data_IF_660107232983
#
_entry.id   IF_660107232983
#
_cell.length_a   1.000
_cell.length_b   1.000
_cell.length_c   1.000
_cell.angle_alpha   90.00
_cell.angle_beta   90.00
_cell.angle_gamma   90.00
#
_symmetry.space_group_name_H-M   'P 1'
#
loop_
_entity.id
_entity.type
_entity.pdbx_description
1 polymer ?
#
# COMPACT_ATOMS: atom_id res chain seq x y z
N UNK A 1 20.18 -2.02 -0.41
CA UNK A 1 20.16 -3.38 0.14
C UNK A 1 18.55 -3.20 0.58
N UNK A 2 17.62 -2.93 0.09
CA UNK A 2 16.22 -2.23 0.81
C UNK A 2 15.17 -3.76 1.10
N UNK A 3 15.87 -4.37 2.44
CA UNK A 3 14.98 -5.22 3.28
C UNK A 3 14.25 -4.26 3.88
N UNK A 4 13.51 -4.00 3.51
CA UNK A 4 12.33 -2.98 4.14
C UNK A 4 11.54 -5.15 4.26
N UNK A 5 10.78 -4.87 5.72
CA UNK A 5 10.31 -6.01 5.79
C UNK A 5 8.58 -5.78 4.97
N UNK A 6 8.77 -5.75 4.15
CA UNK A 6 7.21 -5.58 3.77
C UNK A 6 6.04 -6.64 4.49
N UNK A 7 5.29 -6.49 5.53
CA UNK A 7 4.32 -6.81 5.85
C UNK A 7 3.21 -7.26 4.64
N UNK A 8 2.56 -8.08 5.40
CA UNK A 8 1.24 -8.67 4.58
C UNK A 8 0.11 -7.60 4.43
N UNK A 9 0.13 -6.35 4.89
CA UNK A 9 -0.93 -5.24 4.46
C UNK A 9 -0.31 -4.64 3.62
N UNK A 10 1.35 -4.77 3.52
CA UNK A 10 1.92 -3.71 2.11
C UNK A 10 1.91 -4.84 1.33
N UNK A 11 1.89 -6.19 1.12
CA UNK A 11 1.34 -7.02 0.21
C UNK A 11 -0.14 -6.91 -0.09
N UNK A 12 -1.35 -6.70 0.26
CA UNK A 12 -2.26 -6.72 -0.37
C UNK A 12 -2.73 -5.52 -0.74
N UNK A 13 -1.90 -4.05 -0.33
CA UNK A 13 -1.84 -3.00 -0.62
C UNK A 13 -1.82 -3.11 -2.17
N UNK A 14 -0.06 -3.44 -2.88
CA UNK A 14 0.37 -3.77 -3.78
C UNK A 14 -0.36 -4.17 -4.83
N UNK A 15 -1.18 -6.03 -3.97
CA UNK A 15 -2.18 -6.24 -5.16
C UNK A 15 -2.83 -5.69 -5.72
N UNK A 16 -3.89 -4.86 -4.48
CA UNK A 16 -4.89 -3.85 -5.12
C UNK A 16 -4.24 -3.13 -6.24
N UNK A 17 -3.08 -2.53 -5.81
CA UNK A 17 -2.54 -1.51 -6.56
C UNK A 17 -2.31 -2.09 -7.98
N UNK A 18 -1.63 -2.95 -8.17
CA UNK A 18 -1.25 -4.13 -9.38
C UNK A 18 -2.91 -4.43 -10.39
N UNK A 19 -3.55 -4.66 -10.07
CA UNK A 19 -5.15 -4.32 -10.29
C UNK A 19 -5.46 -3.33 -10.41
N UNK A 20 -5.66 -2.12 -10.19
CA UNK A 20 -6.18 -1.21 -10.36
C UNK A 20 -5.20 0.33 -9.69
N UNK A 21 -4.04 0.55 -10.70
CA UNK A 21 -3.02 1.60 -10.46
C UNK A 21 -3.67 2.90 -10.13
N UNK A 22 -5.08 3.40 -10.27
CA UNK A 22 -6.23 4.23 -10.10
C UNK A 22 -6.69 4.19 -8.86
N UNK A 23 -6.93 3.64 -8.13
CA UNK A 23 -7.39 3.34 -6.61
C UNK A 23 -8.09 4.25 -5.94
N UNK A 24 -8.37 5.02 -5.25
CA UNK A 24 -8.65 5.76 -4.10
C UNK A 24 -7.68 5.20 -2.71
N UNK A 25 -7.15 6.12 -2.12
CA UNK A 25 -6.94 5.59 -0.79
C UNK A 25 -7.76 5.67 -0.03
N UNK A 26 -9.04 5.65 0.00
CA UNK A 26 -10.36 5.25 0.43
C UNK A 26 -10.97 3.69 0.34
N UNK A 27 -10.79 3.93 -1.15
CA UNK A 27 -11.16 2.53 -1.56
C UNK A 27 -10.14 1.71 -0.89
N UNK A 28 -9.03 2.13 -1.63
CA UNK A 28 -7.70 0.81 -0.91
C UNK A 28 -8.03 0.68 0.60
N UNK A 29 -8.45 1.64 1.21
CA UNK A 29 -8.39 1.30 3.15
C UNK A 29 -9.58 0.56 3.19
N UNK A 30 -10.53 0.49 2.62
CA UNK A 30 -11.84 -0.63 3.22
C UNK A 30 -11.19 -1.64 2.17
N UNK A 31 -10.86 -2.14 1.21
CA UNK A 31 -10.19 -3.30 0.75
C UNK A 31 -9.06 -4.04 1.03
N UNK A 32 -8.22 -2.94 1.81
CA UNK A 32 -7.25 -3.69 2.54
C UNK A 32 -7.93 -3.67 4.48
N UNK A 33 -8.94 -3.35 4.88
CA UNK A 33 -9.30 -3.29 6.18
C UNK A 33 -8.42 -2.24 6.91
N UNK A 34 -8.46 -1.29 6.52
CA UNK A 34 -7.34 -0.28 7.18
C UNK A 34 -8.16 1.24 7.23
N UNK A 35 -7.93 2.06 7.97
CA UNK A 35 -8.25 3.58 7.79
C UNK A 35 -7.22 4.55 6.93
N UNK A 36 -7.87 5.47 6.05
CA UNK A 36 -6.94 5.79 5.06
C UNK A 36 -5.92 6.54 5.52
N UNK A 37 -5.24 7.02 6.91
CA UNK A 37 -4.21 6.95 7.91
C UNK A 37 -3.23 6.41 6.94
N UNK A 38 -3.27 5.25 7.94
CA UNK A 38 -2.28 3.96 7.92
C UNK A 38 -1.69 3.85 6.59
N UNK A 39 -2.82 3.21 5.49
CA UNK A 39 -2.95 3.12 3.95
C UNK A 39 -1.73 4.54 3.55
N UNK A 40 -2.17 5.97 3.39
CA UNK A 40 -1.39 6.99 3.05
C UNK A 40 0.18 6.72 3.36
N UNK A 41 0.54 6.10 4.49
CA UNK A 41 1.44 6.26 5.20
C UNK A 41 2.49 5.26 4.98
N UNK A 42 2.17 4.05 4.38
CA UNK A 42 1.89 2.71 3.88
C UNK A 42 2.66 2.73 2.60
N UNK A 43 1.92 3.85 1.67
CA UNK A 43 1.78 3.48 0.07
C UNK A 43 3.15 4.85 0.28
N UNK A 44 3.50 6.14 0.86
CA UNK A 44 4.55 6.25 1.08
C UNK A 44 5.74 5.79 1.09
N UNK A 45 5.77 4.79 2.33
CA UNK A 45 6.81 4.25 2.77
C UNK A 45 7.22 3.37 1.38
N UNK A 46 6.03 2.83 0.79
CA UNK A 46 6.58 1.93 -0.28
C UNK A 46 7.39 2.80 -1.47
N UNK A 47 7.00 3.86 -1.70
CA UNK A 47 7.39 4.62 -2.58
C UNK A 47 9.01 5.37 -2.43
N UNK A 48 9.48 5.44 -1.09
CA UNK A 48 10.06 5.42 -0.72
C UNK A 48 11.61 4.38 -1.06
N UNK A 49 10.80 3.48 -1.11
CA UNK A 49 11.55 2.02 -0.52
C UNK A 49 11.90 1.94 -2.12
N UNK A 50 11.48 2.47 -3.36
CA UNK A 50 11.09 2.15 -4.81
C UNK A 50 10.43 0.83 -5.39
N UNK A 51 9.44 0.59 -4.57
CA UNK A 51 8.40 -0.51 -4.81
C UNK A 51 7.61 -0.27 -5.67
N UNK A 52 7.09 0.87 -5.80
CA UNK A 52 6.17 1.54 -6.59
C UNK A 52 6.77 2.88 -7.38
#
# INVERSE_FOLDING_TARGET
MTSSKLDWKDREILQCLMREGRISVDRLSELVGLSPTPVRRRLRQLEDDGLI
#
